data_IF_664492756214
#
_entry.id   IF_664492756214
#
_cell.length_a   1.000
_cell.length_b   1.000
_cell.length_c   1.000
_cell.angle_alpha   90.00
_cell.angle_beta   90.00
_cell.angle_gamma   90.00
#
_symmetry.space_group_name_H-M   'P 1'
#
loop_
_entity.id
_entity.type
_entity.pdbx_description
1 polymer ?
#
# COMPACT_ATOMS: atom_id res chain seq x y z
N UNK A 1 15.34 -2.95 14.75
CA UNK A 1 15.51 -1.84 13.73
C UNK A 1 14.13 -0.87 13.80
N UNK A 2 14.04 0.40 13.99
CA UNK A 2 12.89 0.98 14.55
C UNK A 2 12.48 1.48 12.43
N UNK A 3 11.69 1.35 12.13
CA UNK A 3 10.81 1.62 10.95
C UNK A 3 10.57 3.19 11.39
N UNK A 4 11.54 3.69 9.49
CA UNK A 4 11.59 4.98 9.76
C UNK A 4 10.16 5.62 8.60
N UNK A 5 9.75 6.17 9.63
CA UNK A 5 8.06 6.75 8.86
C UNK A 5 8.21 6.89 7.66
N UNK A 6 9.44 7.77 6.85
CA UNK A 6 9.30 8.53 5.83
C UNK A 6 9.68 6.99 4.10
N UNK A 7 9.78 5.54 4.91
CA UNK A 7 10.41 4.64 4.22
C UNK A 7 9.11 3.61 3.62
N UNK A 8 8.85 3.46 2.76
CA UNK A 8 7.77 2.43 2.12
C UNK A 8 7.97 1.22 2.90
N UNK A 9 7.09 0.13 3.42
CA UNK A 9 7.43 -0.75 4.84
C UNK A 9 8.05 -2.03 3.68
N UNK A 10 7.74 -1.86 2.74
CA UNK A 10 7.53 -3.27 1.59
C UNK A 10 8.72 -2.91 0.67
N UNK A 11 9.53 -1.86 0.55
CA UNK A 11 10.46 -1.91 -0.42
C UNK A 11 11.70 -1.25 -0.17
N UNK A 12 11.61 -0.25 1.49
CA UNK A 12 12.59 0.22 2.24
C UNK A 12 12.89 1.66 1.13
N UNK A 13 12.64 1.44 0.24
CA UNK A 13 12.33 3.57 -0.50
C UNK A 13 11.48 4.47 0.12
N UNK A 14 11.19 5.39 -0.07
CA UNK A 14 10.89 6.56 0.32
C UNK A 14 9.38 6.21 -0.40
N UNK A 15 8.10 6.77 0.72
CA UNK A 15 7.22 6.10 0.73
C UNK A 15 6.05 7.80 -0.29
N UNK A 16 6.58 8.89 -0.15
CA UNK A 16 6.12 9.88 -1.16
C UNK A 16 5.50 10.64 0.05
N UNK A 17 5.13 10.33 1.32
CA UNK A 17 4.19 10.31 2.09
C UNK A 17 4.53 12.21 2.55
N UNK A 18 3.76 13.35 2.34
CA UNK A 18 4.03 14.76 2.39
C UNK A 18 4.98 15.62 3.57
N UNK A 19 4.81 13.99 4.84
CA UNK A 19 5.30 14.63 5.73
C UNK A 19 7.02 14.35 5.76
N UNK A 20 7.16 13.69 4.94
CA UNK A 20 8.45 13.58 4.63
C UNK A 20 9.44 14.51 4.24
N UNK A 21 8.69 15.25 3.94
CA UNK A 21 9.31 16.72 3.16
C UNK A 21 9.11 17.69 3.86
N UNK A 22 8.35 17.85 5.08
CA UNK A 22 7.93 18.98 5.71
C UNK A 22 6.67 19.26 5.60
N UNK A 23 5.65 18.54 5.01
CA UNK A 23 4.14 18.73 5.06
C UNK A 23 2.95 18.15 5.37
N UNK A 24 1.81 18.49 5.61
CA UNK A 24 0.75 18.09 6.46
C UNK A 24 0.14 16.57 6.12
N UNK A 25 0.32 16.11 7.24
CA UNK A 25 -0.49 14.54 7.35
C UNK A 25 -1.38 14.46 6.19
N UNK A 26 -2.27 15.49 6.36
CA UNK A 26 -3.54 15.23 5.71
C UNK A 26 -3.55 15.32 4.04
N UNK A 27 -1.75 15.87 3.90
CA UNK A 27 -1.82 15.90 2.02
C UNK A 27 -0.55 14.84 1.90
N UNK A 28 -0.81 13.56 2.29
CA UNK A 28 -0.07 12.11 2.32
C UNK A 28 -1.02 12.15 1.31
N UNK A 29 -0.47 11.13 -0.27
CA UNK A 29 -1.07 10.92 -1.35
C UNK A 29 -1.71 9.76 -0.95
N UNK A 30 -1.41 8.79 -0.01
CA UNK A 30 -2.02 7.67 0.85
C UNK A 30 -4.14 7.62 1.09
N UNK A 31 -3.57 9.04 1.82
CA UNK A 31 -4.63 9.62 1.99
C UNK A 31 -5.82 9.56 0.75
N UNK A 32 -5.37 10.14 0.06
CA UNK A 32 -6.63 9.95 -1.42
C UNK A 32 -6.67 9.12 -2.14
N UNK A 33 -6.05 7.74 -1.43
CA UNK A 33 -6.18 6.41 -2.62
C UNK A 33 -7.08 5.47 -1.59
N UNK A 34 -7.75 5.29 -2.52
CA UNK A 34 -8.78 4.07 -2.14
C UNK A 34 -8.67 2.87 -2.51
N UNK A 35 -7.30 2.26 -2.94
CA UNK A 35 -7.31 1.11 -2.78
C UNK A 35 -6.45 0.45 -1.80
N UNK A 36 -5.82 1.49 -0.87
CA UNK A 36 -5.12 1.19 0.53
C UNK A 36 -6.64 0.75 2.00
N UNK A 37 -6.89 -0.13 1.22
CA UNK A 37 -7.89 -0.68 2.39
C UNK A 37 -7.55 -1.57 3.20
N UNK A 38 -7.93 -1.88 4.23
CA UNK A 38 -7.74 -3.48 4.56
C UNK A 38 -8.20 -4.82 4.06
N UNK A 39 -9.38 -4.37 3.31
CA UNK A 39 -9.28 -5.31 2.52
C UNK A 39 -9.37 -6.04 1.00
N UNK A 40 -8.62 -4.49 0.35
CA UNK A 40 -7.85 -4.15 -0.78
C UNK A 40 -6.46 -5.19 -0.72
N UNK A 41 -5.84 -4.67 0.49
CA UNK A 41 -4.48 -5.09 0.87
C UNK A 41 -4.71 -6.87 1.04
N UNK A 42 -6.18 -7.10 1.97
CA UNK A 42 -6.33 -8.75 2.50
C UNK A 42 -5.75 -9.43 1.61
N UNK A 43 -6.22 -9.01 -0.14
CA UNK A 43 -6.63 -9.94 -1.35
C UNK A 43 -5.57 -10.02 -1.91
N UNK A 44 -4.22 -9.56 -1.69
CA UNK A 44 -2.81 -9.79 -2.25
C UNK A 44 -1.57 -9.93 -1.43
N UNK A 45 -1.77 -9.05 -0.03
CA UNK A 45 -0.81 -9.68 0.50
C UNK A 45 -1.05 -10.50 1.54
N UNK A 46 -0.10 -11.03 1.80
CA UNK A 46 -0.09 -12.17 2.78
C UNK A 46 -0.04 -11.90 4.47
N UNK A 47 -0.69 -12.41 5.26
CA UNK A 47 -0.83 -11.73 6.83
C UNK A 47 0.26 -11.58 7.79
N UNK A 48 1.65 -11.67 7.36
CA UNK A 48 2.81 -11.59 7.52
C UNK A 48 3.28 -10.36 7.21
N UNK A 49 2.68 -9.69 5.63
CA UNK A 49 3.20 -8.38 5.46
C UNK A 49 2.09 -7.71 5.94
N UNK A 50 0.68 -8.14 5.66
CA UNK A 50 -0.32 -7.28 6.33
C UNK A 50 -0.33 -6.94 7.49
N UNK A 51 -0.07 -7.69 8.55
CA UNK A 51 0.59 -7.32 10.18
C UNK A 51 1.76 -6.13 10.22
N UNK A 52 3.09 -6.39 8.99
CA UNK A 52 3.51 -4.91 9.17
C UNK A 52 3.38 -3.84 8.37
N UNK A 53 1.89 -4.00 7.90
CA UNK A 53 1.03 -2.56 7.84
C UNK A 53 0.09 -2.08 8.20
N UNK A 54 -0.27 -2.77 9.40
CA UNK A 54 -0.96 -2.30 10.77
C UNK A 54 -2.53 -1.63 10.05
N UNK A 55 -3.03 -2.05 9.32
CA UNK A 55 -3.97 -1.31 8.38
C UNK A 55 -3.68 0.18 7.88
N UNK A 56 -3.09 1.24 7.93
CA UNK A 56 -2.55 2.48 7.90
C UNK A 56 -1.26 3.00 7.55
N UNK A 57 -0.43 2.00 7.15
CA UNK A 57 0.98 2.94 6.65
C UNK A 57 1.09 3.08 5.15
N UNK A 58 1.31 4.43 5.12
CA UNK A 58 1.75 5.16 3.65
C UNK A 58 2.62 4.54 2.93
N UNK A 59 2.56 3.32 1.93
CA UNK A 59 3.67 2.39 1.05
C UNK A 59 3.91 3.53 0.01
N UNK A 60 5.07 3.37 -1.06
CA UNK A 60 4.72 4.14 -2.22
C UNK A 60 4.17 3.49 -3.17
N UNK A 61 4.12 5.07 -4.17
CA UNK A 61 3.07 4.35 -5.60
C UNK A 61 3.16 3.08 -6.26
N UNK A 62 4.71 2.99 -6.33
CA UNK A 62 5.37 2.18 -7.12
C UNK A 62 4.67 0.59 -6.26
N UNK A 63 4.91 0.37 -5.06
CA UNK A 63 4.15 -0.52 -4.32
C UNK A 63 3.09 -0.46 -4.32
N UNK A 64 2.10 0.51 -4.81
CA UNK A 64 0.53 0.48 -4.71
C UNK A 64 0.30 -0.04 -6.23
N UNK A 65 0.91 0.01 -7.42
CA UNK A 65 0.62 -0.01 -8.73
C UNK A 65 1.08 -1.46 -8.70
N UNK A 66 1.85 -2.12 -8.09
CA UNK A 66 2.12 -3.71 -8.12
C UNK A 66 0.74 -4.41 -7.74
N UNK A 67 0.61 -3.83 -6.53
CA UNK A 67 -0.77 -4.36 -5.38
C UNK A 67 -2.33 -4.26 -6.57
N UNK A 68 -2.44 -3.00 -7.36
CA UNK A 68 -3.50 -2.95 -8.21
C UNK A 68 -3.64 -3.67 -9.31
N UNK A 69 -1.95 -4.11 -10.10
CA UNK A 69 -1.79 -5.37 -11.17
C UNK A 69 -2.53 -6.69 -10.81
N UNK A 70 -1.74 -6.66 -9.80
CA UNK A 70 -2.25 -8.19 -9.22
C UNK A 70 -3.60 -8.63 -8.45
N UNK A 71 -4.41 -7.50 -7.92
CA UNK A 71 -5.54 -7.27 -7.87
C UNK A 71 -6.75 -7.52 -8.91
N UNK A 72 -6.23 -6.62 -10.17
CA UNK A 72 -6.70 -7.12 -11.47
C UNK A 72 -6.53 -8.27 -11.99
N UNK A 73 -5.25 -8.73 -11.89
CA UNK A 73 -4.80 -10.03 -12.53
C UNK A 73 -5.77 -11.30 -12.04
N UNK A 74 -5.63 -10.98 -10.28
CA UNK A 74 -7.19 -11.89 -9.69
C UNK A 74 -8.55 -12.04 -10.01
N UNK A 75 -9.24 -10.24 -10.25
CA UNK A 75 -10.29 -10.40 -10.38
C UNK A 75 -10.59 -10.85 -12.05
N UNK A 76 -9.46 -10.65 -12.75
CA UNK A 76 -9.31 -11.21 -14.10
C UNK A 76 -9.68 -12.57 -14.12
N UNK A 77 -8.74 -13.76 -13.37
CA UNK A 77 -8.66 -14.97 -13.11
C UNK A 77 -9.95 -15.53 -12.47
N UNK A 78 -10.44 -15.05 -11.78
CA UNK A 78 -12.13 -15.11 -10.83
C UNK A 78 -13.29 -15.03 -12.23
N UNK A 79 -13.19 -13.76 -12.93
CA UNK A 79 -14.24 -13.47 -14.04
C UNK A 79 -13.74 -15.29 -15.24
N UNK A 80 -13.12 -15.56 -15.63
CA UNK A 80 -12.71 -16.46 -16.47
C UNK A 80 -12.99 -17.93 -15.59
N UNK A 81 -13.89 -18.35 -14.30
CA UNK A 81 -14.31 -19.46 -13.90
C UNK A 81 -15.81 -20.07 -14.04
N UNK A 82 -16.21 -18.81 -14.78
CA UNK A 82 -17.40 -18.83 -14.77
C UNK A 82 -18.03 -19.80 -16.33
#
# INVERSE_FOLDING_TARGET
MKQQPENCPLCQRLNGCAVTSGGDIKDCWCNREPHLTKTGLTAVLSEDVLATLDGKVCICEACLDSIKAELALKHALYRQVD
#
